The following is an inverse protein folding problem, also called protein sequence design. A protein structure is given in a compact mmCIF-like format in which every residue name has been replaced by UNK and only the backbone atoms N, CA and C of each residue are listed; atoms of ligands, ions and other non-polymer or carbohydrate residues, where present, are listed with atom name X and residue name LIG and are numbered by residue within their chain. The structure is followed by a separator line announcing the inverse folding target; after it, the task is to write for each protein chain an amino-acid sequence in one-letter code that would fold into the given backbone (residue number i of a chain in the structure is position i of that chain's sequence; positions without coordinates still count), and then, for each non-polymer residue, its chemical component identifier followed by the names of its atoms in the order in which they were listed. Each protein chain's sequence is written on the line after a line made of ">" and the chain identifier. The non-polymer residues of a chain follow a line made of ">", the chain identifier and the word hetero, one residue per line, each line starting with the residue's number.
data_IF_064843830666
#
_entry.id   IF_064843830666
#
_cell.length_a   1.000
_cell.length_b   1.000
_cell.length_c   1.000
_cell.angle_alpha   90.00
_cell.angle_beta   90.00
_cell.angle_gamma   90.00
#
_symmetry.space_group_name_H-M   'P 1'
#
loop_
_entity.id
_entity.type
_entity.pdbx_description
1 polymer ?
#
# COMPACT_ATOMS: atom_id res chain seq x y z
N UNK A 1 -3.94 19.37 -35.00
CA UNK A 1 -4.06 18.73 -33.82
C UNK A 1 -3.15 18.74 -32.48
N UNK A 2 -3.77 19.76 -31.60
CA UNK A 2 -3.03 19.96 -30.59
C UNK A 2 -2.24 19.07 -29.84
N UNK A 3 -1.25 19.08 -29.77
CA UNK A 3 -0.86 17.81 -28.82
C UNK A 3 -0.70 18.54 -27.39
N UNK A 4 -1.45 18.63 -26.17
CA UNK A 4 -1.29 18.59 -25.15
C UNK A 4 -0.77 17.78 -24.38
N UNK A 5 0.19 18.69 -24.15
CA UNK A 5 1.72 17.88 -23.76
C UNK A 5 1.32 17.51 -22.28
N UNK A 6 1.50 16.37 -21.71
CA UNK A 6 1.08 15.74 -20.41
C UNK A 6 1.60 16.71 -19.09
N UNK A 7 1.04 17.50 -18.70
CA UNK A 7 1.18 18.58 -17.50
C UNK A 7 2.21 17.44 -16.84
N UNK A 8 3.53 17.33 -16.68
CA UNK A 8 4.16 16.75 -15.46
C UNK A 8 4.04 17.30 -14.17
N UNK A 9 3.22 17.33 -13.33
CA UNK A 9 3.15 17.74 -12.17
C UNK A 9 4.10 17.71 -11.08
N UNK A 10 5.39 17.08 -11.14
CA UNK A 10 6.64 16.99 -10.27
C UNK A 10 7.56 16.12 -10.83
N UNK A 11 8.32 17.21 -11.21
CA UNK A 11 9.81 16.83 -11.88
C UNK A 11 10.53 16.71 -10.84
N UNK A 12 11.08 16.97 -10.23
CA UNK A 12 11.92 16.29 -9.08
C UNK A 12 11.55 15.15 -8.27
N UNK A 13 10.82 15.66 -7.19
CA UNK A 13 9.96 14.99 -6.32
C UNK A 13 9.43 13.35 -6.23
N UNK A 14 8.95 13.80 -7.60
CA UNK A 14 8.81 11.72 -8.41
C UNK A 14 9.55 10.81 -8.42
N UNK A 15 10.63 11.21 -9.21
CA UNK A 15 11.77 10.27 -9.76
C UNK A 15 12.61 10.17 -8.75
N UNK A 16 12.77 11.00 -7.20
CA UNK A 16 12.87 10.20 -6.18
C UNK A 16 12.18 9.02 -5.49
N UNK A 17 10.82 9.53 -5.27
CA UNK A 17 10.05 8.17 -5.23
C UNK A 17 9.66 7.34 -5.71
N UNK A 18 9.59 6.96 -6.92
CA UNK A 18 10.04 5.90 -8.27
C UNK A 18 11.01 4.95 -7.53
N UNK A 19 12.51 5.69 -7.74
CA UNK A 19 13.84 5.25 -6.96
C UNK A 19 13.84 4.17 -5.59
N UNK A 20 13.11 5.27 -5.11
CA UNK A 20 12.46 4.62 -3.26
C UNK A 20 11.69 3.47 -3.28
N UNK A 21 10.47 3.63 -4.38
CA UNK A 21 9.60 2.50 -4.38
C UNK A 21 10.67 1.57 -5.39
N UNK A 22 10.90 1.35 -5.86
CA UNK A 22 11.29 0.14 -6.55
C UNK A 22 12.44 -0.09 -5.65
N UNK A 23 13.88 0.34 -5.38
CA UNK A 23 14.53 -0.23 -4.43
C UNK A 23 13.41 -1.14 -2.96
N UNK A 24 12.25 -0.41 -2.58
CA UNK A 24 11.68 -1.54 -1.71
C UNK A 24 10.63 -2.22 -2.38
N UNK A 25 10.62 -2.66 -3.50
CA UNK A 25 9.81 -3.52 -4.13
C UNK A 25 10.96 -4.82 -4.27
N UNK A 26 12.12 -4.64 -4.23
CA UNK A 26 13.10 -5.62 -4.49
C UNK A 26 13.32 -6.24 -3.08
N UNK A 27 12.50 -5.56 -1.50
CA UNK A 27 12.63 -6.65 -0.26
C UNK A 27 11.14 -6.73 0.19
N UNK A 28 9.95 -6.94 -0.94
CA UNK A 28 8.79 -7.09 -0.49
C UNK A 28 8.46 -8.42 -1.28
N UNK A 29 6.98 -8.64 -0.60
CA UNK A 29 6.80 -10.36 -1.41
C UNK A 29 5.99 -9.87 -2.20
N UNK A 30 4.54 -9.16 -1.75
CA UNK A 30 3.80 -8.06 -2.47
C UNK A 30 3.61 -6.59 -1.81
N UNK A 31 2.98 -6.35 -2.94
CA UNK A 31 2.32 -5.11 -2.51
C UNK A 31 0.93 -4.59 -1.70
N UNK A 32 0.19 -3.88 -1.43
CA UNK A 32 -1.18 -3.81 -0.76
C UNK A 32 -1.23 -2.75 -1.24
N UNK A 33 -2.16 -2.04 -2.16
CA UNK A 33 -2.61 -0.90 -2.42
C UNK A 33 -3.81 -0.80 -2.18
N UNK A 34 -3.70 0.57 -1.18
CA UNK A 34 -5.36 1.22 -0.55
C UNK A 34 -6.03 1.78 -1.17
N UNK A 35 -6.91 1.81 -1.79
CA UNK A 35 -7.83 2.60 -2.55
C UNK A 35 -9.12 3.30 -1.64
N UNK A 36 -9.80 4.42 -2.33
CA UNK A 36 -10.93 4.31 -1.66
C UNK A 36 -12.21 4.12 -2.24
N UNK A 37 -13.07 3.34 -1.93
CA UNK A 37 -14.02 2.46 -2.46
C UNK A 37 -15.40 3.47 -3.31
N UNK A 38 -15.27 4.86 -2.90
CA UNK A 38 -16.43 5.60 -3.26
C UNK A 38 -15.82 5.93 -4.66
N UNK A 39 -14.56 5.97 -4.81
CA UNK A 39 -13.76 6.41 -6.49
C UNK A 39 -12.88 5.88 -6.49
N UNK A 40 -13.00 4.04 -6.96
CA UNK A 40 -12.03 3.16 -6.90
C UNK A 40 -10.63 3.54 -7.73
N UNK A 41 -11.05 4.50 -9.04
CA UNK A 41 -9.54 4.56 -9.85
C UNK A 41 -9.29 5.65 -9.69
N UNK A 42 -9.88 6.82 -9.64
CA UNK A 42 -9.87 7.94 -9.06
C UNK A 42 -8.58 8.16 -7.89
N UNK A 43 -9.04 7.27 -6.95
CA UNK A 43 -7.87 7.16 -5.77
C UNK A 43 -7.02 6.08 -6.21
N UNK A 44 -6.51 5.38 -7.06
CA UNK A 44 -5.21 5.17 -7.88
C UNK A 44 -4.14 6.00 -8.14
N UNK A 45 -2.72 5.66 -7.79
CA UNK A 45 -1.75 6.15 -8.95
C UNK A 45 -1.56 5.31 -9.83
N UNK A 46 -1.45 5.62 -10.90
CA UNK A 46 -1.25 4.76 -12.03
C UNK A 46 0.22 4.55 -12.59
N UNK A 47 1.24 5.24 -12.08
CA UNK A 47 2.40 5.07 -11.93
C UNK A 47 3.16 3.79 -11.35
N UNK A 48 2.10 3.27 -10.30
CA UNK A 48 2.03 1.69 -9.68
C UNK A 48 2.42 0.69 -10.41
N UNK A 49 1.04 0.95 -11.43
CA UNK A 49 0.68 0.03 -12.49
C UNK A 49 2.17 -0.56 -13.24
N UNK A 50 3.27 0.03 -13.66
CA UNK A 50 4.18 0.14 -14.17
C UNK A 50 5.29 -0.11 -13.13
N UNK A 51 5.46 0.30 -11.86
CA UNK A 51 6.17 -0.03 -10.73
C UNK A 51 6.19 -1.48 -10.33
N UNK A 52 4.66 -1.76 -10.32
CA UNK A 52 4.93 -2.91 -9.44
C UNK A 52 4.13 -4.39 -10.32
N UNK A 53 4.16 -4.29 -11.77
CA UNK A 53 3.76 -4.92 -12.55
C UNK A 53 4.07 -6.44 -12.37
N UNK A 54 5.49 -6.69 -11.84
CA UNK A 54 6.36 -8.11 -11.62
C UNK A 54 6.20 -8.49 -9.98
N UNK A 55 4.94 -7.97 -9.27
CA UNK A 55 4.85 -8.35 -8.28
C UNK A 55 3.24 -8.77 -8.23
N UNK A 56 3.47 -9.68 -7.21
CA UNK A 56 1.81 -9.80 -6.36
C UNK A 56 1.06 -8.89 -5.85
N UNK A 57 0.40 -8.54 -6.45
CA UNK A 57 -0.41 -7.09 -6.13
C UNK A 57 -1.92 -7.27 -5.48
N UNK A 58 -2.48 -6.56 -4.37
CA UNK A 58 -4.12 -6.98 -4.07
C UNK A 58 -4.43 -5.81 -3.53
N UNK A 59 -5.47 -5.01 -4.40
CA UNK A 59 -6.51 -3.62 -3.65
C UNK A 59 -7.16 -3.86 -2.61
N UNK A 60 -6.99 -3.35 -1.73
CA UNK A 60 -7.98 -2.96 -0.32
C UNK A 60 -8.71 -1.65 -0.70
N UNK A 61 -9.57 -2.00 -1.45
CA UNK A 61 -11.18 -0.69 -1.22
C UNK A 61 -11.54 -0.76 -0.21
N UNK A 62 -10.82 0.78 0.74
CA UNK A 62 -11.34 1.40 1.90
C UNK A 62 -12.23 1.87 1.80
N UNK A 63 -13.28 2.32 2.98
CA UNK A 63 -13.88 3.10 3.48
C UNK A 63 -15.62 2.40 2.75
N UNK A 64 -15.64 1.46 2.34
CA UNK A 64 -16.18 0.67 1.78
C UNK A 64 -17.86 0.87 2.54
N UNK A 65 -17.92 1.28 3.84
CA UNK A 65 -19.49 1.50 4.51
C UNK A 65 -19.63 3.07 4.01
N UNK A 66 -18.72 3.48 2.96
CA UNK A 66 -19.17 4.82 2.88
C UNK A 66 -19.68 5.01 1.02
N UNK A 67 -19.73 3.71 1.03
CA UNK A 67 -19.53 3.61 -0.85
C UNK A 67 -20.82 2.19 -1.35
N UNK A 68 -21.70 3.20 -2.12
CA UNK A 68 -22.69 2.14 -3.10
C UNK A 68 -22.25 0.33 -3.02
N UNK A 69 -22.41 0.19 -2.48
CA UNK A 69 -22.51 -1.35 -2.56
C UNK A 69 -22.94 -2.31 -3.88
N UNK A 70 -23.51 -2.05 -5.01
CA UNK A 70 -23.78 -2.37 -6.32
C UNK A 70 -22.53 -1.32 -7.12
N UNK A 71 -22.12 -0.62 -7.36
CA UNK A 71 -20.77 0.19 -7.51
C UNK A 71 -19.80 -0.62 -7.25
N UNK A 72 -19.25 -0.27 -5.80
CA UNK A 72 -18.29 -1.40 -5.41
C UNK A 72 -17.68 -3.22 -5.84
N UNK A 73 -18.63 -3.70 -6.17
CA UNK A 73 -19.65 -4.63 -6.50
C UNK A 73 -18.45 -4.97 -7.93
N UNK A 74 -19.45 -4.20 -8.86
CA UNK A 74 -19.03 -3.50 -10.03
C UNK A 74 -17.27 -3.24 -10.82
N UNK A 75 -17.23 -2.50 -9.63
CA UNK A 75 -14.95 -2.46 -9.63
C UNK A 75 -14.31 -3.18 -9.18
N UNK A 76 -15.15 -4.44 -8.34
CA UNK A 76 -14.25 -5.02 -8.23
C UNK A 76 -14.21 -6.23 -8.95
N UNK A 77 -15.45 -6.81 -9.60
CA UNK A 77 -15.35 -7.70 -10.78
C UNK A 77 -14.47 -7.04 -12.05
N UNK A 78 -14.51 -5.28 -11.83
CA UNK A 78 -13.60 -4.90 -13.26
C UNK A 78 -12.11 -5.55 -12.94
N UNK A 79 -11.32 -4.66 -11.63
CA UNK A 79 -10.10 -5.20 -11.24
C UNK A 79 -9.49 -6.91 -11.15
N UNK A 80 -10.87 -7.72 -10.85
CA UNK A 80 -10.60 -9.15 -11.06
C UNK A 80 -10.67 -9.98 -12.08
N UNK A 81 -11.46 -9.16 -13.15
CA UNK A 81 -11.31 -9.55 -14.72
C UNK A 81 -9.95 -8.96 -15.03
N UNK A 82 -9.01 -8.18 -14.66
CA UNK A 82 -7.68 -7.91 -15.04
C UNK A 82 -6.16 -8.97 -14.14
N UNK A 83 -6.96 -9.82 -13.51
CA UNK A 83 -5.88 -10.36 -12.65
C UNK A 83 -5.59 -9.82 -11.33
N UNK A 84 -6.10 -8.99 -10.41
CA UNK A 84 -5.71 -7.97 -9.96
C UNK A 84 -6.76 -8.41 -8.72
N UNK A 85 -6.45 -8.60 -7.43
CA UNK A 85 -6.71 -9.16 -6.31
C UNK A 85 -7.60 -8.05 -5.58
N UNK A 86 -8.92 -8.86 -5.07
CA UNK A 86 -9.48 -7.01 -4.69
C UNK A 86 -10.41 -7.65 -3.50
N UNK A 87 -9.87 -6.47 -2.28
CA UNK A 87 -11.14 -7.07 -1.21
C UNK A 87 -11.73 -5.71 -0.87
N UNK A 88 -13.12 -5.58 -0.33
CA UNK A 88 -13.67 -4.45 0.20
C UNK A 88 -13.25 -4.61 1.63
N UNK A 89 -13.24 -3.59 2.35
CA UNK A 89 -13.16 -3.27 3.62
C UNK A 89 -13.32 -2.04 4.07
N UNK A 90 -13.39 -1.91 5.74
CA UNK A 90 -13.31 -0.93 5.98
C UNK A 90 -12.25 -0.21 7.10
N UNK A 91 -11.11 -0.08 7.22
CA UNK A 91 -9.92 -0.44 8.15
C UNK A 91 -10.23 0.45 9.49
N UNK A 92 -11.39 1.53 9.85
CA UNK A 92 -11.31 1.93 11.23
C UNK A 92 -12.37 1.09 11.85
N UNK A 93 -13.46 0.37 11.24
CA UNK A 93 -14.17 -0.81 12.26
C UNK A 93 -13.31 -1.44 12.11
N UNK A 94 -12.50 -2.04 11.16
CA UNK A 94 -11.97 -4.04 10.99
C UNK A 94 -12.52 -4.55 10.04
N UNK A 95 -13.65 -4.20 9.54
CA UNK A 95 -14.96 -4.58 8.58
C UNK A 95 -13.81 -5.25 7.40
N UNK A 96 -14.03 -6.81 7.33
CA UNK A 96 -13.72 -7.39 6.12
C UNK A 96 -12.24 -7.47 5.68
N UNK A 97 -11.42 -6.91 6.88
CA UNK A 97 -10.09 -7.18 7.23
C UNK A 97 -9.54 -8.59 7.61
N UNK A 98 -10.34 -9.64 8.05
CA UNK A 98 -10.45 -10.85 8.45
C UNK A 98 -10.07 -11.76 7.09
N UNK A 99 -10.28 -11.41 6.22
CA UNK A 99 -9.85 -11.90 4.97
C UNK A 99 -8.91 -11.63 4.03
N UNK A 100 -7.78 -10.68 4.58
CA UNK A 100 -6.76 -10.14 3.96
C UNK A 100 -5.80 -11.15 3.72
N UNK A 101 -5.20 -11.81 5.60
CA UNK A 101 -3.90 -12.82 4.89
C UNK A 101 -4.52 -13.97 4.28
N UNK A 102 -5.53 -14.97 4.91
CA UNK A 102 -6.19 -15.99 3.83
C UNK A 102 -5.80 -15.57 2.43
N UNK A 103 -6.21 -14.58 1.81
CA UNK A 103 -6.03 -13.99 0.69
C UNK A 103 -4.91 -13.51 0.18
N UNK A 104 -3.91 -12.88 0.65
CA UNK A 104 -2.55 -12.55 0.70
C UNK A 104 -1.76 -14.16 0.84
N UNK A 105 -1.82 -15.17 1.93
CA UNK A 105 -1.56 -16.19 1.74
C UNK A 105 -1.96 -17.09 0.58
N UNK A 106 -3.08 -16.80 0.18
CA UNK A 106 -3.70 -17.91 -1.53
C UNK A 106 -2.71 -17.09 -2.24
N UNK A 107 -2.51 -15.74 -2.34
CA UNK A 107 -1.33 -15.30 -3.30
C UNK A 107 0.04 -15.43 -3.76
N UNK A 108 0.34 -15.86 -2.62
CA UNK A 108 1.44 -16.02 -2.27
C UNK A 108 2.00 -17.71 -1.94
N UNK A 109 0.94 -18.75 -2.42
CA UNK A 109 1.04 -19.67 -1.96
C UNK A 109 2.46 -20.55 -2.53
N UNK A 110 2.73 -20.14 -4.10
CA UNK A 110 3.81 -20.78 -4.65
C UNK A 110 5.42 -19.83 -3.94
N UNK A 111 5.43 -19.20 -3.35
CA UNK A 111 6.50 -18.49 -2.61
C UNK A 111 6.68 -19.43 -0.88
N UNK A 112 5.51 -19.17 -0.82
CA UNK A 112 5.55 -20.35 0.58
C UNK A 112 5.82 -21.48 0.30
N UNK A 113 5.23 -22.04 -0.62
CA UNK A 113 6.18 -23.54 -0.48
C UNK A 113 7.18 -23.55 -1.40
N UNK A 114 7.71 -22.81 -1.56
CA UNK A 114 9.41 -22.81 -2.30
C UNK A 114 9.93 -22.48 -0.90
N UNK A 115 9.87 -21.74 -0.19
CA UNK A 115 10.75 -21.62 1.20
C UNK A 115 10.49 -22.15 2.05
N UNK A 116 9.27 -22.85 2.00
CA UNK A 116 9.24 -24.20 2.88
C UNK A 116 10.37 -25.21 2.48
N UNK A 117 9.94 -25.82 0.95
CA UNK A 117 11.14 -26.64 0.63
C UNK A 117 12.79 -26.51 0.68
N UNK A 118 12.79 -24.96 0.76
CA UNK A 118 14.43 -24.29 0.93
C UNK A 118 14.65 -24.43 2.89
N UNK A 119 13.52 -25.36 3.80
CA UNK A 119 13.73 -24.74 4.82
C UNK A 119 13.65 -23.64 5.70
N UNK A 120 13.47 -22.55 4.90
CA UNK A 120 12.53 -21.42 5.40
C UNK A 120 11.46 -21.22 6.14
N UNK A 121 10.93 -22.28 7.28
CA UNK A 121 9.88 -22.06 7.52
C UNK A 121 9.48 -21.14 8.45
N UNK A 122 8.24 -20.74 8.33
CA UNK A 122 7.83 -19.40 9.68
C UNK A 122 8.54 -17.85 9.29
N UNK A 123 9.16 -17.71 8.04
CA UNK A 123 9.42 -16.59 7.59
C UNK A 123 8.43 -15.49 7.37
N UNK A 124 8.47 -14.46 7.53
CA UNK A 124 7.53 -13.33 7.36
C UNK A 124 7.42 -13.01 6.82
N UNK A 125 6.06 -13.10 6.36
CA UNK A 125 5.96 -12.41 4.59
C UNK A 125 6.19 -10.80 4.77
N UNK A 126 6.48 -10.02 4.02
CA UNK A 126 7.01 -8.90 3.69
C UNK A 126 5.53 -7.99 2.51
N UNK A 127 4.86 -7.20 2.96
CA UNK A 127 4.08 -6.86 2.00
C UNK A 127 4.17 -5.01 2.97
N UNK A 128 4.10 -4.36 1.49
CA UNK A 128 4.85 -2.64 1.12
C UNK A 128 3.42 -2.54 1.12
N UNK A 129 2.87 -1.00 1.81
CA UNK A 129 1.54 -0.44 1.51
C UNK A 129 1.82 0.47 0.60
N UNK A 130 1.13 0.96 0.08
CA UNK A 130 0.92 1.96 -0.83
C UNK A 130 -0.28 2.45 -1.20
N UNK A 131 -0.58 3.67 -1.94
CA UNK A 131 -1.24 4.42 -2.08
C UNK A 131 -1.78 6.22 -1.94
N UNK A 132 -2.50 6.95 -2.58
CA UNK A 132 -2.66 8.45 -2.29
C UNK A 132 -3.42 8.73 -1.03
N UNK A 133 -2.54 9.84 -0.68
CA UNK A 133 -2.96 10.80 0.84
C UNK A 133 -4.65 10.19 0.92
N UNK A 134 -4.75 10.06 2.31
CA UNK A 134 -6.18 10.62 2.83
C UNK A 134 -6.98 8.58 2.20
N UNK A 135 -6.09 7.46 2.12
CA UNK A 135 -7.27 6.55 1.12
C UNK A 135 -7.45 5.75 2.78
N UNK A 136 -6.57 6.08 3.83
CA UNK A 136 -6.62 5.03 4.58
C UNK A 136 -5.19 4.32 5.27
N UNK A 137 -4.46 4.35 4.99
CA UNK A 137 -3.05 3.57 4.94
C UNK A 137 -2.79 3.44 6.26
N UNK A 138 -2.33 4.30 7.11
CA UNK A 138 -2.40 5.02 8.28
C UNK A 138 -3.52 4.23 9.46
N UNK A 139 -4.62 3.86 8.92
CA UNK A 139 -5.56 3.40 9.62
C UNK A 139 -5.61 2.21 9.20
N UNK A 140 -5.15 1.49 7.83
CA UNK A 140 -4.80 0.02 7.66
C UNK A 140 -3.77 -0.60 8.83
N UNK A 141 -2.66 0.30 9.07
CA UNK A 141 -1.20 -0.14 9.57
C UNK A 141 -1.44 -0.24 11.30
N UNK A 142 -2.18 1.13 11.58
CA UNK A 142 -2.24 1.09 13.08
C UNK A 142 -3.65 -0.09 13.41
N UNK A 143 -4.37 -0.52 12.29
CA UNK A 143 -5.02 -1.95 12.81
C UNK A 143 -4.35 -3.13 13.19
N UNK A 144 -3.79 -3.44 11.69
CA UNK A 144 -2.68 -4.53 11.41
C UNK A 144 -1.99 -4.35 12.70
N UNK A 145 -1.21 -3.47 13.13
CA UNK A 145 -0.25 -3.67 14.17
C UNK A 145 -0.45 -3.28 15.53
N UNK A 146 -1.88 -3.97 15.72
CA UNK A 146 -2.30 -3.95 16.78
C UNK A 146 -1.67 -3.75 18.87
N UNK A 147 -0.41 -3.91 18.28
CA UNK A 147 0.54 -4.14 19.53
C UNK A 147 1.42 -2.85 19.14
N UNK A 148 1.69 -1.72 19.88
CA UNK A 148 2.16 -0.21 19.94
C UNK A 148 3.58 -0.58 20.23
N UNK A 149 4.13 -1.32 19.09
CA UNK A 149 5.93 -1.16 18.74
C UNK A 149 6.30 -0.85 17.47
N UNK A 150 5.50 0.27 17.12
CA UNK A 150 6.36 1.10 15.85
C UNK A 150 7.95 0.74 16.04
N UNK A 151 8.91 -0.17 15.75
CA UNK A 151 10.20 -0.13 16.01
C UNK A 151 10.48 1.09 14.76
N UNK A 152 10.38 2.33 14.98
CA UNK A 152 11.50 3.08 14.51
C UNK A 152 12.52 2.32 14.15
N UNK A 153 13.48 1.90 13.30
CA UNK A 153 15.11 1.60 13.25
C UNK A 153 15.64 2.41 12.61
N UNK A 154 15.91 3.46 13.97
CA UNK A 154 17.09 4.30 14.21
C UNK A 154 18.25 3.33 13.81
N UNK A 155 18.54 3.06 12.58
CA UNK A 155 19.89 2.40 12.42
C UNK A 155 20.87 3.81 11.52
N UNK A 156 21.57 4.15 11.82
CA UNK A 156 22.77 5.45 11.50
C UNK A 156 22.95 4.78 10.00
N UNK A 157 22.25 5.55 8.88
CA UNK A 157 22.82 5.15 7.27
C UNK A 157 21.66 5.25 6.97
N UNK A 158 20.27 5.10 7.55
CA UNK A 158 18.93 4.65 6.51
C UNK A 158 18.79 5.94 6.49
N UNK A 159 18.13 6.41 5.32
CA UNK A 159 17.45 7.50 5.37
C UNK A 159 15.93 7.53 6.16
N UNK A 160 15.87 8.77 6.67
CA UNK A 160 14.53 8.96 7.40
C UNK A 160 12.85 8.24 7.52
N UNK A 161 12.50 7.66 6.12
CA UNK A 161 11.19 7.46 5.54
C UNK A 161 10.84 6.15 5.54
N UNK A 162 11.35 5.46 6.49
CA UNK A 162 10.56 4.00 5.89
C UNK A 162 10.10 2.96 7.45
N UNK A 163 8.83 3.40 7.51
CA UNK A 163 8.41 2.50 9.02
C UNK A 163 8.02 0.88 8.61
N UNK A 164 8.97 0.33 9.20
CA UNK A 164 8.75 -1.38 9.45
C UNK A 164 7.78 -1.35 10.39
N UNK A 165 6.82 -2.01 10.36
CA UNK A 165 6.02 -2.46 11.42
C UNK A 165 5.94 -3.87 11.31
N UNK A 166 6.42 -4.87 12.29
CA UNK A 166 5.78 -5.93 12.95
C UNK A 166 4.20 -6.18 13.05
N UNK A 167 3.75 -6.61 12.60
CA UNK A 167 2.23 -7.25 12.23
C UNK A 167 2.18 -8.40 12.64
N UNK A 168 0.89 -8.95 13.61
CA UNK A 168 0.39 -9.96 14.06
C UNK A 168 -1.02 -9.99 13.92
N UNK A 169 -1.51 -11.01 13.28
CA UNK A 169 -2.97 -11.20 12.63
C UNK A 169 -3.25 -12.02 12.63
N UNK A 170 -4.61 -13.06 13.50
CA UNK A 170 -4.87 -14.20 13.44
C UNK A 170 -3.95 -15.26 13.52
N UNK A 171 -2.63 -14.88 14.68
CA UNK A 171 -1.79 -15.67 14.75
C UNK A 171 -0.59 -15.94 14.07
N UNK A 172 -0.08 -14.85 12.93
CA UNK A 172 0.15 -14.87 11.61
C UNK A 172 0.89 -14.12 11.54
N UNK A 173 2.33 -13.78 11.90
CA UNK A 173 3.37 -12.73 11.87
C UNK A 173 3.68 -12.56 10.10
N UNK A 174 4.20 -10.73 10.16
CA UNK A 174 4.46 -10.35 8.93
C UNK A 174 4.71 -8.78 9.38
N UNK A 175 5.31 -8.64 8.26
CA UNK A 175 5.82 -7.36 8.21
C UNK A 175 5.18 -5.89 7.47
N UNK A 176 4.79 -5.07 7.65
CA UNK A 176 4.71 -3.92 6.78
C UNK A 176 5.21 -2.92 6.41
N UNK A 177 5.56 -2.44 5.38
CA UNK A 177 6.33 -1.73 4.96
C UNK A 177 5.57 0.02 4.76
N UNK A 178 5.26 0.74 5.53
CA UNK A 178 4.70 2.05 4.86
C UNK A 178 5.51 3.11 4.38
N UNK A 179 5.34 3.16 2.93
CA UNK A 179 5.33 4.06 1.89
C UNK A 179 4.93 5.80 2.55
N UNK A 180 3.99 5.53 3.70
CA UNK A 180 3.44 6.86 3.78
C UNK A 180 4.38 8.08 4.24
N UNK A 181 6.04 7.78 4.69
CA UNK A 181 6.73 8.72 5.17
C UNK A 181 7.54 9.41 3.82
N UNK A 182 7.00 8.69 2.47
CA UNK A 182 8.06 8.82 1.51
C UNK A 182 7.16 10.31 0.66
N UNK A 183 6.12 10.59 1.09
CA UNK A 183 5.36 11.43 0.99
C UNK A 183 5.66 12.97 1.31
N UNK A 184 6.66 13.86 0.17
CA UNK A 184 7.21 15.17 0.99
C UNK A 184 6.20 15.83 1.76
N UNK A 185 6.56 16.48 2.84
CA UNK A 185 5.95 17.02 3.38
C UNK A 185 5.36 18.59 2.49
N UNK A 186 4.21 18.57 2.38
CA UNK A 186 3.64 19.32 1.39
C UNK A 186 3.09 20.86 1.86
N UNK A 187 3.19 20.45 3.55
CA UNK A 187 3.33 21.55 5.10
C UNK A 187 4.30 22.57 5.19
N UNK A 188 5.86 22.33 4.42
CA UNK A 188 6.71 23.10 4.44
C UNK A 188 6.72 24.43 3.96
N UNK A 189 6.27 23.99 2.60
CA UNK A 189 6.16 25.34 1.30
C UNK A 189 4.87 25.96 1.49
N UNK A 190 4.02 25.50 1.63
CA UNK A 190 2.76 26.35 1.58
C UNK A 190 2.35 27.33 3.03
N UNK A 191 2.68 26.41 4.21
CA UNK A 191 2.64 27.34 5.48
C UNK A 191 3.56 28.46 5.36
N UNK A 192 4.61 28.33 4.69
CA UNK A 192 5.77 29.71 4.61
C UNK A 192 5.05 30.80 3.94
N UNK A 193 4.13 30.48 2.99
CA UNK A 193 3.86 31.32 2.15
C UNK A 193 2.75 32.20 2.47
N UNK A 194 2.00 31.22 3.35
CA UNK A 194 0.86 31.59 4.18
C UNK A 194 0.92 32.72 5.09
N UNK A 195 2.30 33.00 5.82
CA UNK A 195 2.68 33.28 6.91
C UNK A 195 3.53 34.82 6.68
N UNK A 196 3.47 35.23 4.94
CA UNK A 196 4.20 36.52 4.56
C UNK A 196 2.92 37.12 3.91
N UNK A 197 1.75 37.01 4.14
CA UNK A 197 0.59 37.68 3.93
C UNK A 197 -0.18 38.35 4.84
#
# INVERSE_FOLDING_TARGET
>A
MNDVGNIQWFPGHMTKTKRLIEADLKMVDAVVEITDARIPESSRNPILDDLVKDKPRIILMNKCDYADENATRLWKQYYEKRGIRVLTCDCRSGKGLNRFLPEVKTMLADLIERRKKRGMIGKALRLMVVGIPNVGKSSFINRMAKTKKTKVGDKPGVTRDRIFCDCEWCGHKFLLVDTGGIEPNIDDGLLAHMREQ
#
